data_IF_145470260599
#
_entry.id   IF_145470260599
#
_cell.length_a   1.000
_cell.length_b   1.000
_cell.length_c   1.000
_cell.angle_alpha   90.00
_cell.angle_beta   90.00
_cell.angle_gamma   90.00
#
_symmetry.space_group_name_H-M   'P 1'
#
loop_
_entity.id
_entity.type
_entity.pdbx_description
1 polymer ?
#
# COMPACT_ATOMS: atom_id res chain seq x y z
N UNK A 1 -5.65 -31.63 12.29
CA UNK A 1 -6.89 -31.19 11.88
C UNK A 1 -7.06 -30.00 12.51
N UNK A 2 -7.29 -28.84 12.01
CA UNK A 2 -7.83 -27.49 12.57
C UNK A 2 -9.27 -27.61 12.67
N UNK A 3 -9.83 -27.39 14.07
CA UNK A 3 -10.99 -27.06 14.09
C UNK A 3 -12.08 -26.44 13.80
N UNK A 4 -12.88 -26.90 12.92
CA UNK A 4 -14.28 -26.30 12.21
C UNK A 4 -15.42 -26.43 12.78
N UNK A 5 -16.35 -25.19 13.29
CA UNK A 5 -17.38 -25.04 13.73
C UNK A 5 -18.47 -24.37 13.10
N UNK A 6 -19.78 -25.34 12.64
CA UNK A 6 -21.20 -24.45 12.08
C UNK A 6 -21.97 -24.04 12.81
N UNK A 7 -22.68 -23.22 12.94
CA UNK A 7 -23.85 -22.87 13.81
C UNK A 7 -24.77 -21.68 13.60
N UNK A 8 -25.88 -21.79 13.69
CA UNK A 8 -26.69 -20.92 12.93
C UNK A 8 -26.90 -19.18 13.30
N UNK A 9 -26.55 -18.60 12.76
CA UNK A 9 -26.41 -16.80 12.89
C UNK A 9 -27.37 -16.44 14.13
N UNK A 10 -27.53 -15.96 14.85
CA UNK A 10 -28.07 -15.16 16.23
C UNK A 10 -28.63 -14.03 15.46
N UNK A 11 -28.42 -13.09 14.67
CA UNK A 11 -28.87 -11.81 14.13
C UNK A 11 -30.06 -11.90 12.67
N UNK A 12 -30.63 -10.75 12.93
CA UNK A 12 -31.55 -10.97 11.91
C UNK A 12 -30.42 -10.85 10.55
N UNK A 13 -31.13 -11.18 9.32
CA UNK A 13 -30.29 -10.64 8.28
C UNK A 13 -30.36 -9.17 7.76
N UNK A 14 -29.35 -9.02 6.87
CA UNK A 14 -28.82 -7.39 6.92
C UNK A 14 -30.09 -6.90 6.08
N UNK A 15 -30.81 -7.38 5.41
CA UNK A 15 -32.25 -6.80 4.69
C UNK A 15 -33.50 -6.71 5.36
N UNK A 16 -33.23 -6.82 6.75
CA UNK A 16 -34.35 -7.37 7.85
C UNK A 16 -34.14 -6.23 8.82
N UNK A 17 -33.14 -5.78 8.93
CA UNK A 17 -32.64 -5.05 9.67
C UNK A 17 -33.52 -3.04 9.00
N UNK A 18 -33.67 -2.76 10.32
CA UNK A 18 -35.04 -1.07 10.19
C UNK A 18 -33.85 -0.16 9.47
N UNK A 19 -32.63 -0.12 9.08
CA UNK A 19 -31.70 0.87 9.22
C UNK A 19 -30.24 0.16 8.46
N UNK A 20 -29.50 0.72 7.23
CA UNK A 20 -28.62 -0.17 6.57
C UNK A 20 -27.24 1.11 6.15
N UNK A 21 -26.49 1.32 6.59
CA UNK A 21 -25.84 2.32 6.09
C UNK A 21 -24.24 1.69 5.00
N UNK A 22 -24.01 1.86 4.11
CA UNK A 22 -22.85 1.54 3.37
C UNK A 22 -22.02 2.32 2.63
N UNK A 23 -20.80 2.80 3.09
CA UNK A 23 -19.34 3.48 2.30
C UNK A 23 -18.49 2.73 1.46
N UNK A 24 -18.70 3.18 0.38
CA UNK A 24 -17.28 3.07 -0.56
C UNK A 24 -17.01 3.89 -0.74
N UNK A 25 -15.06 4.18 -0.53
CA UNK A 25 -14.35 5.26 -1.16
C UNK A 25 -13.82 4.90 -2.40
N UNK A 26 -13.78 4.93 -3.37
CA UNK A 26 -13.43 5.38 -4.32
C UNK A 26 -11.75 5.20 -4.72
N UNK A 27 -11.29 5.14 -6.18
CA UNK A 27 -10.18 4.70 -6.78
C UNK A 27 -9.23 5.78 -6.18
N UNK A 28 -9.85 7.23 -6.69
CA UNK A 28 -9.51 8.19 -6.20
C UNK A 28 -9.02 8.63 -4.76
N UNK A 29 -9.73 8.16 -4.10
CA UNK A 29 -9.77 8.26 -2.51
C UNK A 29 -8.51 8.01 -1.83
N UNK A 30 -7.87 9.56 -1.00
CA UNK A 30 -6.83 9.13 -0.30
C UNK A 30 -6.32 8.31 0.07
N UNK A 31 -7.04 7.36 1.07
CA UNK A 31 -7.06 6.09 2.10
C UNK A 31 -7.11 4.94 0.70
N UNK A 32 -7.87 4.47 0.26
CA UNK A 32 -8.09 3.49 -1.36
C UNK A 32 -6.60 3.66 -2.01
N UNK A 33 -5.86 5.00 -2.37
CA UNK A 33 -4.35 5.27 -2.75
C UNK A 33 -3.50 4.85 -2.00
N UNK A 34 -3.69 5.00 -1.05
CA UNK A 34 -2.70 4.43 0.18
C UNK A 34 -2.56 2.59 0.08
N UNK A 35 -3.78 2.58 0.56
CA UNK A 35 -4.03 0.57 0.18
C UNK A 35 -3.38 0.27 -0.40
N UNK A 36 -3.81 0.79 -2.00
CA UNK A 36 -3.74 0.29 -3.20
C UNK A 36 -2.14 -0.13 -3.55
N UNK A 37 -1.36 1.27 -2.92
CA UNK A 37 0.08 1.17 -3.43
C UNK A 37 0.91 0.45 -2.47
N UNK A 38 0.34 0.29 -1.32
CA UNK A 38 1.07 -0.90 0.01
C UNK A 38 1.16 -1.99 -0.05
N UNK A 39 -0.25 -2.62 -0.84
CA UNK A 39 -0.40 -3.70 -1.41
C UNK A 39 0.35 -3.94 -2.65
N UNK A 40 0.14 -3.00 -3.87
CA UNK A 40 1.00 -3.33 -4.82
C UNK A 40 2.56 -3.39 -4.51
N UNK A 41 3.30 -2.86 -3.50
CA UNK A 41 4.66 -2.77 -2.80
C UNK A 41 4.63 -4.02 -2.58
N UNK A 42 3.94 -5.15 -1.21
CA UNK A 42 4.19 -5.64 -0.98
C UNK A 42 3.93 -6.99 -1.91
N UNK A 43 3.45 -6.82 -3.21
CA UNK A 43 3.30 -7.92 -3.84
C UNK A 43 4.32 -7.81 -4.81
N UNK A 44 5.00 -6.75 -5.48
CA UNK A 44 6.42 -6.80 -6.01
C UNK A 44 7.92 -6.94 -5.11
N UNK A 45 7.21 -6.97 -3.53
CA UNK A 45 8.89 -7.57 -3.03
C UNK A 45 8.59 -8.81 -2.79
N UNK A 46 7.22 -8.89 -2.81
CA UNK A 46 7.41 -10.90 -2.69
C UNK A 46 7.64 -11.33 -4.04
N UNK A 47 7.82 -10.76 -4.65
CA UNK A 47 7.76 -11.44 -6.49
C UNK A 47 9.38 -11.20 -6.20
N UNK A 48 10.04 -9.93 -6.01
CA UNK A 48 11.79 -10.16 -6.20
C UNK A 48 11.98 -11.25 -5.33
N UNK A 49 11.71 -11.42 -3.89
CA UNK A 49 11.91 -13.03 -3.20
C UNK A 49 12.01 -13.95 -3.80
N UNK A 50 11.03 -13.77 -4.24
CA UNK A 50 10.93 -15.51 -4.97
C UNK A 50 11.81 -15.14 -6.30
N UNK A 51 11.52 -14.24 -6.91
CA UNK A 51 12.65 -14.39 -8.31
C UNK A 51 14.21 -14.75 -7.98
N UNK A 52 14.72 -14.23 -6.84
CA UNK A 52 15.96 -14.05 -6.01
C UNK A 52 16.49 -15.42 -5.72
N UNK A 53 15.35 -15.77 -4.45
CA UNK A 53 15.55 -16.62 -4.15
C UNK A 53 14.54 -17.65 -3.56
N UNK A 54 13.52 -18.13 -4.68
CA UNK A 54 12.56 -18.98 -4.52
C UNK A 54 11.70 -19.17 -3.25
N UNK A 55 11.84 -18.21 -2.11
CA UNK A 55 10.74 -17.60 -0.77
C UNK A 55 10.67 -16.34 -0.85
N UNK A 56 9.04 -16.36 0.11
CA UNK A 56 8.78 -15.24 0.29
C UNK A 56 9.96 -14.72 2.01
N UNK A 57 10.55 -13.54 2.05
CA UNK A 57 11.02 -13.25 2.99
C UNK A 57 9.79 -12.19 3.59
N UNK A 58 10.30 -12.12 5.73
CA UNK A 58 9.76 -11.45 6.09
C UNK A 58 9.38 -9.93 5.86
N UNK A 59 8.13 -9.38 5.71
CA UNK A 59 7.93 -8.35 5.25
C UNK A 59 6.53 -7.80 5.62
N UNK A 60 5.56 -7.02 5.89
CA UNK A 60 4.56 -6.31 6.40
C UNK A 60 4.98 -4.77 5.57
N UNK A 61 4.00 -4.81 4.81
CA UNK A 61 3.95 -3.31 4.08
C UNK A 61 2.54 -2.60 4.12
N UNK A 62 2.06 -2.83 5.50
CA UNK A 62 0.66 -1.93 5.52
C UNK A 62 0.85 -0.72 6.48
N UNK A 63 1.24 0.28 6.37
CA UNK A 63 1.60 1.22 7.13
C UNK A 63 1.56 2.36 6.31
N UNK A 64 1.16 3.36 5.79
CA UNK A 64 1.38 4.38 4.49
C UNK A 64 0.53 5.41 4.63
N UNK A 65 1.51 6.77 4.44
CA UNK A 65 0.28 8.08 4.81
C UNK A 65 0.62 8.62 3.48
N UNK A 66 -0.49 9.40 3.03
CA UNK A 66 -0.35 10.07 1.84
C UNK A 66 -0.96 11.48 2.53
N UNK A 67 -0.06 12.57 2.42
CA UNK A 67 -0.38 13.60 2.86
C UNK A 67 -0.40 14.53 1.93
N UNK A 68 -1.73 15.33 2.16
CA UNK A 68 -2.19 16.39 0.78
C UNK A 68 -1.10 17.48 0.19
N UNK A 69 -1.04 17.53 -0.64
CA UNK A 69 -0.40 19.03 -1.61
C UNK A 69 -1.20 20.11 -1.60
N UNK A 70 -1.26 21.13 -2.45
CA UNK A 70 -1.44 22.13 -2.78
C UNK A 70 -1.77 22.39 -4.22
N UNK A 71 -2.98 22.81 -4.37
CA UNK A 71 -3.43 22.77 -6.32
C UNK A 71 -4.01 23.97 -6.03
N UNK A 72 -3.70 25.07 -6.93
CA UNK A 72 -4.44 25.70 -8.08
C UNK A 72 -5.11 25.27 -9.08
N UNK A 73 -6.90 25.53 -9.16
CA UNK A 73 -7.74 25.15 -10.17
C UNK A 73 -8.50 26.37 -10.68
N UNK A 74 -8.74 26.05 -12.16
CA UNK A 74 -8.77 26.94 -12.88
C UNK A 74 -10.01 26.14 -14.06
N UNK A 75 -10.79 26.94 -14.59
CA UNK A 75 -11.29 26.82 -16.08
C UNK A 75 -9.62 26.55 -16.77
N UNK A 76 -9.77 25.29 -17.47
CA UNK A 76 -8.69 25.25 -18.93
C UNK A 76 -7.77 24.65 -17.67
N UNK A 77 -7.28 24.49 -17.04
CA UNK A 77 -6.63 23.29 -16.48
C UNK A 77 -6.61 24.03 -14.79
N UNK A 78 -4.68 24.33 -14.53
CA UNK A 78 -4.46 24.49 -12.62
C UNK A 78 -2.97 24.04 -13.09
N UNK A 79 -2.53 24.27 -11.27
CA UNK A 79 -1.12 24.13 -11.12
C UNK A 79 -1.08 23.34 -9.89
N UNK A 80 -0.12 22.15 -9.87
CA UNK A 80 0.05 21.83 -8.76
C UNK A 80 1.34 22.59 -8.05
N UNK A 81 0.78 23.50 -6.78
CA UNK A 81 1.94 24.28 -6.28
C UNK A 81 2.76 23.33 -5.09
N UNK A 82 2.13 22.53 -4.36
CA UNK A 82 2.71 21.87 -3.72
C UNK A 82 2.40 20.55 -4.00
N UNK A 83 3.64 19.83 -4.08
CA UNK A 83 3.27 18.14 -4.47
C UNK A 83 2.45 17.02 -2.80
N UNK A 84 2.07 16.35 -3.61
CA UNK A 84 1.22 15.32 -2.31
C UNK A 84 2.54 14.81 -1.62
N UNK A 85 2.55 13.80 -0.42
CA UNK A 85 3.87 13.80 0.03
C UNK A 85 3.43 12.23 0.49
N UNK A 86 3.89 10.89 -0.42
CA UNK A 86 4.00 9.67 -0.06
C UNK A 86 4.85 9.29 1.05
N UNK A 87 4.36 8.50 2.18
CA UNK A 87 5.49 8.00 3.62
C UNK A 87 4.88 6.72 3.36
N UNK A 88 6.22 5.49 3.44
CA UNK A 88 5.87 4.37 3.01
C UNK A 88 6.90 4.10 4.42
N UNK A 89 5.98 3.51 5.68
CA UNK A 89 6.27 3.16 6.93
C UNK A 89 6.27 1.33 6.80
N UNK A 90 7.08 0.76 8.01
CA UNK A 90 7.05 -0.62 8.02
C UNK A 90 8.25 -1.10 7.89
N UNK A 91 8.15 -2.67 7.42
CA UNK A 91 9.36 -3.94 7.90
C UNK A 91 9.25 -4.37 6.53
N UNK A 92 10.34 -4.39 6.03
CA UNK A 92 10.77 -5.63 4.96
C UNK A 92 12.39 -6.47 5.27
N UNK A 93 12.47 -7.59 4.85
CA UNK A 93 13.53 -7.92 4.88
C UNK A 93 14.91 -6.88 3.56
N UNK A 94 16.20 -6.32 3.69
CA UNK A 94 16.92 -5.86 3.23
C UNK A 94 17.73 -6.49 2.58
N UNK A 95 18.56 -7.74 3.47
CA UNK A 95 19.43 -8.42 3.09
C UNK A 95 18.99 -9.77 3.02
N UNK A 96 19.86 -10.78 2.24
CA UNK A 96 19.85 -12.22 2.38
C UNK A 96 21.08 -12.62 2.37
N UNK A 97 21.81 -13.33 2.92
CA UNK A 97 23.26 -13.46 3.12
C UNK A 97 24.13 -12.71 2.76
N UNK A 98 24.45 -11.75 1.65
CA UNK A 98 25.46 -10.82 0.96
C UNK A 98 25.01 -10.17 0.05
N UNK A 99 23.75 -10.41 -0.18
CA UNK A 99 22.62 -9.75 -1.32
C UNK A 99 21.48 -8.82 -0.70
N UNK A 100 21.54 -7.44 -1.44
CA UNK A 100 21.41 -6.44 -0.87
C UNK A 100 19.35 -6.03 -1.64
N UNK A 101 18.31 -6.58 -1.12
CA UNK A 101 17.35 -6.04 -2.11
C UNK A 101 17.06 -4.38 -2.22
N UNK A 102 16.27 -4.49 -3.11
CA UNK A 102 16.67 -2.71 -3.31
C UNK A 102 14.91 -2.32 -3.18
N UNK A 103 14.80 -2.81 -1.05
CA UNK A 103 13.29 -2.54 -0.49
C UNK A 103 12.81 -0.67 -1.70
N UNK A 104 13.92 0.03 -1.28
CA UNK A 104 13.23 1.46 -1.36
C UNK A 104 12.82 1.74 -2.81
N UNK A 105 13.27 0.93 -3.86
CA UNK A 105 13.37 1.90 -4.79
C UNK A 105 12.07 0.75 -5.52
N UNK A 106 11.73 -0.45 -5.10
CA UNK A 106 10.91 -1.26 -5.31
C UNK A 106 9.49 -0.78 -4.95
N UNK A 107 9.38 0.14 -3.57
CA UNK A 107 8.32 0.67 -3.39
C UNK A 107 7.82 1.98 -4.12
N UNK A 108 8.90 2.52 -4.05
CA UNK A 108 8.59 3.94 -5.27
C UNK A 108 8.42 3.51 -6.74
N UNK A 109 8.83 2.64 -7.30
CA UNK A 109 8.43 2.18 -8.52
C UNK A 109 6.85 1.94 -8.30
N UNK A 110 6.85 0.85 -7.66
CA UNK A 110 5.41 0.62 -7.69
C UNK A 110 4.36 1.32 -7.49
N UNK A 111 4.67 2.84 -6.45
CA UNK A 111 4.16 3.53 -6.27
C UNK A 111 3.76 4.36 -8.09
N UNK A 112 4.85 5.06 -8.49
CA UNK A 112 4.81 5.27 -9.58
C UNK A 112 3.87 4.42 -10.28
N UNK A 113 4.12 3.48 -10.95
CA UNK A 113 3.50 2.94 -11.67
C UNK A 113 2.27 2.72 -11.36
N UNK A 114 1.76 1.95 -10.01
CA UNK A 114 0.00 2.22 -9.72
C UNK A 114 -0.62 3.63 -10.05
N UNK A 115 0.31 4.75 -9.99
CA UNK A 115 -0.22 6.01 -10.07
C UNK A 115 -0.92 6.07 -11.71
N UNK A 116 0.39 5.99 -12.45
CA UNK A 116 0.03 5.96 -14.03
C UNK A 116 -0.51 5.53 -14.39
N UNK A 117 -1.05 4.18 -13.91
CA UNK A 117 -2.33 3.07 -13.97
C UNK A 117 -3.40 3.83 -14.08
N UNK A 118 -3.33 4.49 -13.12
CA UNK A 118 -4.78 4.55 -12.13
C UNK A 118 -5.32 5.64 -11.96
N UNK A 119 -4.28 7.13 -11.81
CA UNK A 119 -4.63 8.41 -11.88
C UNK A 119 -4.14 9.40 -13.57
N UNK A 120 -5.19 9.35 -14.27
CA UNK A 120 -4.89 10.20 -15.61
C UNK A 120 -4.44 11.31 -15.64
N UNK A 121 -4.75 12.02 -14.26
CA UNK A 121 -4.14 13.31 -14.36
C UNK A 121 -2.82 13.91 -13.41
N UNK A 122 -2.49 12.62 -12.51
CA UNK A 122 -1.20 13.03 -11.43
C UNK A 122 0.08 12.56 -12.31
N UNK A 123 0.73 13.08 -12.71
CA UNK A 123 2.33 13.36 -12.88
C UNK A 123 2.74 12.45 -11.93
N UNK A 124 3.05 11.40 -11.15
CA UNK A 124 3.72 10.83 -9.90
C UNK A 124 5.32 11.04 -10.20
N UNK A 125 6.38 11.94 -11.20
CA UNK A 125 7.36 12.64 -11.53
C UNK A 125 7.07 13.57 -10.15
N UNK A 126 6.26 14.63 -10.13
CA UNK A 126 6.18 16.10 -10.66
C UNK A 126 5.50 16.21 -9.39
N UNK A 127 4.07 15.73 -8.89
CA UNK A 127 3.04 15.58 -8.44
C UNK A 127 2.76 14.99 -6.70
N UNK A 128 4.01 14.75 -6.81
CA UNK A 128 3.88 13.45 -5.70
C UNK A 128 5.69 13.24 -5.31
N UNK A 129 5.68 13.55 -3.89
CA UNK A 129 7.17 13.03 -3.31
C UNK A 129 7.05 11.51 -2.45
N UNK A 130 8.35 11.19 -2.50
CA UNK A 130 8.14 10.15 -2.02
C UNK A 130 8.99 9.99 -0.89
N UNK A 131 8.84 9.13 0.25
CA UNK A 131 9.91 9.20 1.63
C UNK A 131 9.84 7.56 2.15
N UNK A 132 10.96 6.89 2.19
CA UNK A 132 10.67 5.50 2.51
C UNK A 132 11.39 5.70 3.90
N UNK A 133 10.19 5.29 4.92
CA UNK A 133 10.87 4.92 6.21
C UNK A 133 10.31 3.37 6.36
N UNK A 134 10.66 2.39 5.57
CA UNK A 134 10.58 0.62 5.71
C UNK A 134 11.95 0.83 6.20
N UNK A 135 11.88 -0.22 7.39
CA UNK A 135 13.41 -0.92 8.26
C UNK A 135 13.25 -1.86 8.31
N UNK A 136 14.24 -2.35 8.76
CA UNK A 136 14.43 -3.77 9.35
C UNK A 136 13.58 -4.66 10.17
N UNK A 137 12.79 -5.86 9.62
CA UNK A 137 12.44 -6.39 10.92
C UNK A 137 13.12 -6.74 12.01
N UNK A 138 12.18 -6.38 13.09
CA UNK A 138 12.52 -6.91 14.82
C UNK A 138 13.14 -8.33 15.09
N UNK A 139 14.67 -8.76 14.85
CA UNK A 139 14.83 -9.98 14.88
C UNK A 139 14.05 -10.99 15.32
N UNK A 140 12.92 -10.96 17.17
CA UNK A 140 12.12 -11.35 17.58
C UNK A 140 11.05 -11.81 16.28
N UNK A 141 10.17 -10.94 15.51
CA UNK A 141 9.59 -10.89 14.85
C UNK A 141 9.71 -11.73 13.63
N UNK A 142 11.24 -11.53 12.88
CA UNK A 142 11.76 -12.16 11.73
C UNK A 142 11.64 -13.78 11.91
N UNK A 143 12.24 -14.45 13.42
CA UNK A 143 12.08 -15.75 13.70
C UNK A 143 10.92 -16.75 13.45
N UNK A 144 9.79 -15.87 13.92
CA UNK A 144 8.31 -17.20 13.83
C UNK A 144 8.24 -16.86 12.15
N UNK A 145 9.17 -16.37 11.19
CA UNK A 145 8.29 -16.65 9.65
C UNK A 145 9.14 -17.24 8.91
#
# INVERSE_FOLDING_TARGET
MGEIVVKRAANLPMDEQPVEIVERKGKGHPDTICDSIMDRVSIELSKEYLKRYGRIFHHNIDKGLLAAGKAKVSFGGGEIVQPMLLVFGDRATFKVNDDEIPVGEIAVDSAKKWIRENLRFVDPEKHVKYQVEIKEGAAALVDIF
#
